data_IF_507425773443
#
_entry.id   IF_507425773443
#
_cell.length_a   1.000
_cell.length_b   1.000
_cell.length_c   1.000
_cell.angle_alpha   90.00
_cell.angle_beta   90.00
_cell.angle_gamma   90.00
#
_symmetry.space_group_name_H-M   'P 1'
#
loop_
_entity.id
_entity.type
_entity.pdbx_description
1 polymer ?
#
# COMPACT_ATOMS: atom_id res chain seq x y z
N UNK A 1 -10.89 -1.89 -18.58
CA UNK A 1 -9.58 -2.26 -19.58
C UNK A 1 -8.80 -3.33 -18.18
N UNK A 2 -8.01 -4.46 -18.77
CA UNK A 2 -6.78 -4.96 -17.76
C UNK A 2 -5.61 -5.00 -18.32
N UNK A 3 -5.05 -4.99 -17.36
CA UNK A 3 -3.32 -4.41 -17.17
C UNK A 3 -2.52 -5.80 -17.13
N UNK A 4 -1.87 -5.63 -17.92
CA UNK A 4 -0.61 -7.27 -17.69
C UNK A 4 0.84 -6.80 -17.57
N UNK A 5 1.22 -7.36 -15.73
CA UNK A 5 2.48 -6.49 -16.11
C UNK A 5 3.89 -7.66 -16.80
N UNK A 6 5.18 -7.44 -16.57
CA UNK A 6 5.49 -8.21 -16.85
C UNK A 6 5.53 -9.41 -15.73
N UNK A 7 6.14 -10.50 -15.86
CA UNK A 7 6.95 -11.11 -14.26
C UNK A 7 8.05 -10.73 -14.07
N UNK A 8 8.06 -10.32 -12.47
CA UNK A 8 9.06 -10.05 -11.75
C UNK A 8 9.19 -8.71 -11.63
N UNK A 9 8.21 -7.24 -11.90
CA UNK A 9 8.34 -6.46 -12.44
C UNK A 9 7.45 -5.98 -10.91
N UNK A 10 7.56 -5.90 -9.95
CA UNK A 10 6.64 -5.37 -8.68
C UNK A 10 6.72 -3.80 -8.81
N UNK A 11 8.03 -2.93 -9.25
CA UNK A 11 7.91 -1.52 -9.37
C UNK A 11 6.97 -0.76 -10.60
N UNK A 12 6.56 -2.05 -11.34
CA UNK A 12 5.21 -1.72 -12.17
C UNK A 12 4.08 -1.83 -11.15
N UNK A 13 3.50 -2.46 -9.87
CA UNK A 13 2.62 -2.45 -9.37
C UNK A 13 2.20 -1.34 -8.68
N UNK A 14 0.90 -0.42 -8.77
CA UNK A 14 0.36 0.75 -7.81
C UNK A 14 0.61 0.02 -6.36
N UNK A 15 0.48 -1.15 -5.81
CA UNK A 15 0.12 -1.79 -4.91
C UNK A 15 1.18 -1.81 -4.10
N UNK A 16 2.59 -1.61 -4.38
CA UNK A 16 3.61 -1.76 -3.88
C UNK A 16 3.77 -0.60 -3.23
N UNK A 17 3.11 0.31 -3.27
CA UNK A 17 3.22 2.05 -2.78
C UNK A 17 2.52 1.83 -1.58
N UNK A 18 0.98 1.45 -1.37
CA UNK A 18 0.66 1.10 -0.66
C UNK A 18 0.99 0.13 0.29
N UNK A 19 1.79 -1.22 0.17
CA UNK A 19 2.09 -1.98 0.70
C UNK A 19 3.65 -1.35 1.32
N UNK A 20 4.71 -0.56 0.51
CA UNK A 20 5.57 0.22 1.28
C UNK A 20 4.86 1.27 2.31
N UNK A 21 4.05 1.65 2.35
CA UNK A 21 3.16 2.70 3.43
C UNK A 21 3.11 1.71 4.43
N UNK A 22 2.37 0.78 4.29
CA UNK A 22 1.34 -0.06 5.48
C UNK A 22 2.93 -0.61 6.19
N UNK A 23 3.81 -1.14 5.31
CA UNK A 23 4.65 -2.00 6.54
C UNK A 23 5.64 -0.70 7.10
N UNK A 24 5.65 0.23 6.04
CA UNK A 24 6.95 1.46 7.09
C UNK A 24 5.90 2.14 8.36
N UNK A 25 4.51 2.06 8.49
CA UNK A 25 3.68 2.25 9.60
C UNK A 25 3.59 0.97 10.61
N UNK A 26 3.56 0.21 10.53
CA UNK A 26 3.76 -1.17 11.60
C UNK A 26 4.99 -1.35 11.89
N UNK A 27 6.13 -1.31 11.12
CA UNK A 27 7.47 -1.39 11.68
C UNK A 27 7.87 -0.05 12.77
N UNK A 28 7.29 0.69 12.26
CA UNK A 28 7.46 1.91 13.37
C UNK A 28 6.98 1.82 14.80
N UNK A 29 5.38 1.92 14.62
CA UNK A 29 4.33 1.40 15.78
C UNK A 29 4.21 0.56 17.11
N UNK A 30 6.02 -0.51 16.87
CA UNK A 30 6.45 -0.86 18.33
C UNK A 30 5.80 -2.29 18.07
N UNK A 31 6.44 -3.27 18.87
CA UNK A 31 6.01 -4.39 18.41
C UNK A 31 4.54 -5.50 18.79
N UNK A 32 3.73 -5.50 17.69
CA UNK A 32 2.48 -6.06 17.60
C UNK A 32 3.62 -7.42 17.38
N UNK A 33 4.17 -8.44 18.21
CA UNK A 33 4.37 -9.83 18.17
C UNK A 33 3.85 -10.67 17.67
N UNK A 34 2.32 -10.77 17.84
CA UNK A 34 1.18 -11.39 17.79
C UNK A 34 0.71 -11.02 16.59
N UNK A 35 -0.05 -12.22 15.56
CA UNK A 35 -0.81 -11.91 14.60
C UNK A 35 -1.94 -11.07 14.40
N UNK A 36 -2.93 -11.37 15.36
CA UNK A 36 -3.87 -10.56 15.68
C UNK A 36 -3.68 -9.17 16.04
N UNK A 37 -2.23 -8.60 16.79
CA UNK A 37 -2.05 -7.39 16.98
C UNK A 37 -1.65 -6.33 15.54
N UNK A 38 -0.93 -7.32 14.87
CA UNK A 38 -0.71 -6.80 13.52
C UNK A 38 -1.98 -6.97 12.66
N UNK A 39 -3.03 -7.49 12.38
CA UNK A 39 -3.93 -7.78 11.90
C UNK A 39 -5.14 -6.28 11.64
N UNK A 40 -5.19 -6.08 13.44
CA UNK A 40 -6.00 -5.02 13.91
C UNK A 40 -5.45 -3.86 13.45
N UNK A 41 -3.71 -3.28 13.99
CA UNK A 41 -3.10 -2.18 13.08
C UNK A 41 -2.80 -2.23 11.78
N UNK A 42 -3.28 -3.40 10.99
CA UNK A 42 -3.42 -3.25 9.53
C UNK A 42 -4.85 -2.56 9.23
N UNK A 43 -5.77 -3.19 9.43
CA UNK A 43 -7.19 -2.88 9.67
C UNK A 43 -7.52 -1.41 9.78
N UNK A 44 -6.80 -0.87 10.79
CA UNK A 44 -6.83 0.64 11.14
C UNK A 44 -6.23 1.37 10.34
N UNK A 45 -5.42 1.16 9.64
CA UNK A 45 -4.53 2.21 8.60
C UNK A 45 -5.09 1.78 7.54
N UNK A 46 -5.90 0.58 6.96
CA UNK A 46 -6.43 0.62 5.88
C UNK A 46 -7.93 1.82 5.90
N UNK A 47 -7.92 1.69 6.85
CA UNK A 47 -9.51 2.62 7.00
C UNK A 47 -8.99 3.86 6.91
N UNK A 48 -7.65 4.15 7.55
CA UNK A 48 -7.65 5.87 7.29
C UNK A 48 -7.11 6.21 6.00
N UNK A 49 -6.31 4.75 5.56
CA UNK A 49 -6.16 5.19 3.88
C UNK A 49 -7.54 5.58 3.40
N UNK A 50 -8.31 4.51 3.40
CA UNK A 50 -9.72 4.16 2.44
C UNK A 50 -10.47 5.54 2.76
N UNK A 51 -10.35 6.15 3.68
CA UNK A 51 -10.90 7.91 4.25
C UNK A 51 -10.19 9.13 3.40
N UNK A 52 -8.94 8.81 3.04
CA UNK A 52 -7.92 9.53 2.45
C UNK A 52 -7.86 9.73 0.58
N UNK A 53 -8.47 10.33 0.05
CA UNK A 53 -8.96 9.82 -1.64
C UNK A 53 -7.69 10.09 -1.99
N UNK A 54 -6.93 11.87 -1.54
CA UNK A 54 -5.74 12.52 -1.90
C UNK A 54 -4.26 11.41 -2.02
N UNK A 55 -4.64 10.35 -0.81
CA UNK A 55 -3.47 9.50 -0.66
C UNK A 55 -3.26 8.62 -1.62
N UNK A 56 -4.62 8.20 -1.43
CA UNK A 56 -4.51 7.06 -2.62
C UNK A 56 -4.46 7.39 -3.96
N UNK A 57 -5.14 8.88 -4.63
CA UNK A 57 -3.99 9.46 -5.33
C UNK A 57 -2.97 9.37 -6.03
N UNK A 58 -2.57 9.81 -4.41
CA UNK A 58 -0.71 9.78 -4.47
C UNK A 58 -0.02 8.68 -4.90
N UNK A 59 -0.16 7.46 -4.40
CA UNK A 59 0.03 6.08 -5.01
C UNK A 59 0.48 5.99 -6.82
N UNK A 60 -0.64 6.81 -6.98
CA UNK A 60 -0.30 6.67 -8.85
C UNK A 60 0.07 7.53 -9.49
N UNK A 61 0.71 8.73 -8.55
CA UNK A 61 1.86 9.88 -9.16
C UNK A 61 3.29 9.12 -9.14
N UNK A 62 3.69 7.98 -8.96
CA UNK A 62 4.82 7.41 -9.41
C UNK A 62 4.52 6.87 -10.74
N UNK A 63 5.96 7.66 -11.84
CA UNK A 63 5.80 7.49 -13.32
C UNK A 63 5.66 6.06 -13.58
N UNK A 64 6.27 5.09 -12.76
CA UNK A 64 6.25 3.77 -13.00
C UNK A 64 4.66 2.91 -12.99
N UNK A 65 4.27 3.93 -12.40
CA UNK A 65 2.87 3.05 -11.96
C UNK A 65 1.70 3.95 -12.29
N UNK A 66 2.10 4.98 -13.23
CA UNK A 66 0.83 6.10 -14.21
C UNK A 66 -0.06 5.59 -14.71
N UNK A 67 0.11 4.38 -15.21
CA UNK A 67 -0.70 3.37 -16.58
C UNK A 67 -1.90 2.81 -15.51
N UNK A 68 -1.71 2.86 -14.50
CA UNK A 68 -2.99 2.38 -13.73
C UNK A 68 -3.74 3.85 -12.86
N UNK A 69 -3.38 4.73 -13.22
CA UNK A 69 -4.39 5.99 -12.62
C UNK A 69 -5.74 5.85 -13.61
#
# INVERSE_FOLDING_TARGET
EVFYLPSYSPELNPEERLNADLKHVIRRNVPARTKAKLRAATEEHMVVIGSEPERVKAYFRDPRVKYAA
#
